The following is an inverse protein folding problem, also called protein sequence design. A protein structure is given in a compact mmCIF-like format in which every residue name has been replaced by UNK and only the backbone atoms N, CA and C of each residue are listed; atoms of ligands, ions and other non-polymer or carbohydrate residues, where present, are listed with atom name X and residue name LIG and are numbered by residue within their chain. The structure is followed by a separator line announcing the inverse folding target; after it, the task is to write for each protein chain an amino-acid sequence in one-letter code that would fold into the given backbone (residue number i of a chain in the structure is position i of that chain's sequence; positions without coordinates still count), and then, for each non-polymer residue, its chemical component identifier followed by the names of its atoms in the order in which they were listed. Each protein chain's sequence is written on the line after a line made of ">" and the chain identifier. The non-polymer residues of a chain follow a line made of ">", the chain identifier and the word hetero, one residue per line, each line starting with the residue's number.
data_IF_495405991755
#
_entry.id   IF_495405991755
#
_cell.length_a   1.000
_cell.length_b   1.000
_cell.length_c   1.000
_cell.angle_alpha   90.00
_cell.angle_beta   90.00
_cell.angle_gamma   90.00
#
_symmetry.space_group_name_H-M   'P 1'
#
loop_
_entity.id
_entity.type
_entity.pdbx_description
1 polymer ?
#
# COMPACT_ATOMS: atom_id res chain seq x y z
N UNK A 1 2.49 18.96 15.47
CA UNK A 1 1.23 18.29 14.55
C UNK A 1 1.48 18.41 12.92
N UNK A 2 1.65 17.53 12.23
CA UNK A 2 2.28 17.10 10.91
C UNK A 2 1.93 18.33 10.09
N UNK A 3 2.72 18.64 9.46
CA UNK A 3 2.86 19.90 8.29
C UNK A 3 2.66 19.42 6.87
N UNK A 4 1.20 19.12 6.16
CA UNK A 4 1.27 18.40 5.01
C UNK A 4 1.78 19.25 3.95
N UNK A 5 2.39 20.55 3.82
CA UNK A 5 2.81 20.79 2.90
C UNK A 5 4.24 20.77 2.90
N UNK A 6 4.48 20.83 3.88
CA UNK A 6 6.42 19.95 4.14
C UNK A 6 6.77 19.08 3.46
N UNK A 7 5.62 17.86 3.74
CA UNK A 7 6.04 16.62 3.31
C UNK A 7 5.08 16.79 2.15
N UNK A 8 4.29 17.39 1.31
CA UNK A 8 4.46 17.55 -0.03
C UNK A 8 5.53 18.05 -0.62
N UNK A 9 6.01 19.06 -0.17
CA UNK A 9 7.49 19.45 -0.54
C UNK A 9 8.43 18.83 -0.88
N UNK A 10 8.57 18.04 0.11
CA UNK A 10 9.73 16.83 -0.08
C UNK A 10 9.68 15.78 -0.71
N UNK A 11 8.33 15.07 -0.84
CA UNK A 11 7.96 14.51 -1.93
C UNK A 11 7.57 15.01 -3.39
N UNK A 12 7.63 16.00 -3.70
CA UNK A 12 7.60 16.99 -4.68
C UNK A 12 9.16 16.63 -5.45
N UNK A 13 10.41 17.32 -4.19
CA UNK A 13 11.71 17.27 -4.36
C UNK A 13 12.39 16.30 -4.65
N UNK A 14 11.50 15.04 -4.55
CA UNK A 14 12.45 13.36 -4.44
C UNK A 14 11.85 13.27 -6.18
N UNK A 15 11.09 13.84 -6.14
CA UNK A 15 10.01 13.21 -7.48
C UNK A 15 10.95 14.03 -8.53
N UNK A 16 11.05 15.22 -8.36
CA UNK A 16 12.30 16.31 -8.92
C UNK A 16 13.52 15.40 -9.87
N UNK A 17 14.13 14.86 -8.14
CA UNK A 17 15.75 14.93 -8.32
C UNK A 17 16.15 13.02 -8.54
N UNK A 18 14.89 12.33 -8.46
CA UNK A 18 15.07 11.32 -9.19
C UNK A 18 13.99 11.08 -10.83
N UNK A 19 13.29 12.14 -11.12
CA UNK A 19 12.72 11.95 -12.41
C UNK A 19 13.21 11.52 -13.76
N UNK A 20 14.91 11.57 -14.13
CA UNK A 20 15.09 11.13 -15.46
C UNK A 20 15.58 9.44 -14.88
N UNK A 21 15.97 9.11 -13.72
CA UNK A 21 15.80 7.82 -13.62
C UNK A 21 15.26 6.99 -13.22
N UNK A 22 13.66 7.41 -12.57
CA UNK A 22 12.66 6.86 -11.49
C UNK A 22 11.17 7.41 -12.37
N UNK A 23 10.56 6.39 -12.54
CA UNK A 23 9.01 6.77 -13.13
C UNK A 23 8.04 7.55 -12.04
N UNK A 24 8.67 6.69 -10.83
CA UNK A 24 7.49 6.88 -9.39
C UNK A 24 8.73 7.12 -9.01
N UNK A 25 8.12 7.32 -7.65
CA UNK A 25 8.38 7.81 -6.03
C UNK A 25 7.81 6.56 -5.30
N UNK A 26 8.75 6.03 -4.19
CA UNK A 26 7.84 5.68 -2.95
C UNK A 26 7.91 6.60 -1.59
N UNK A 27 6.62 6.67 -1.05
CA UNK A 27 6.42 7.30 0.29
C UNK A 27 6.19 6.54 1.10
N UNK A 28 7.26 6.17 2.62
CA UNK A 28 5.92 5.48 3.38
C UNK A 28 5.98 5.86 4.59
N UNK A 29 4.38 5.63 5.27
CA UNK A 29 3.92 6.33 6.63
C UNK A 29 3.68 5.45 6.87
N UNK A 30 4.25 5.16 8.51
CA UNK A 30 4.67 4.42 9.28
C UNK A 30 3.83 4.37 10.78
N UNK A 31 3.37 3.80 11.36
CA UNK A 31 2.96 4.42 12.96
C UNK A 31 1.86 3.56 13.46
N UNK A 32 2.17 3.26 14.70
CA UNK A 32 1.18 2.64 15.61
C UNK A 32 -0.45 2.97 15.19
N UNK A 33 -1.47 1.92 15.52
CA UNK A 33 -2.83 2.36 15.82
C UNK A 33 -2.80 3.74 16.56
N UNK A 34 -3.70 4.32 16.13
CA UNK A 34 -4.05 5.76 16.59
C UNK A 34 -3.19 7.09 16.21
N UNK A 35 -1.95 6.63 15.44
CA UNK A 35 -1.09 7.61 15.39
C UNK A 35 -1.40 8.43 14.40
N UNK A 36 -2.59 8.50 13.64
CA UNK A 36 -2.87 9.15 12.50
C UNK A 36 -2.49 9.19 10.86
N UNK A 37 -1.72 7.81 10.88
CA UNK A 37 -1.11 7.42 9.32
C UNK A 37 -1.99 7.41 8.39
N UNK A 38 -3.44 7.07 8.34
CA UNK A 38 -4.08 7.37 7.11
C UNK A 38 -4.67 8.55 7.13
N UNK A 39 -4.81 9.41 7.86
CA UNK A 39 -5.45 10.63 7.90
C UNK A 39 -4.46 11.39 6.97
N UNK A 40 -2.92 11.10 7.40
CA UNK A 40 -1.64 11.90 7.32
C UNK A 40 -1.65 11.49 5.81
N UNK A 41 -1.40 9.88 4.68
CA UNK A 41 -1.44 9.86 4.01
C UNK A 41 -2.56 10.55 3.02
N UNK A 42 -4.01 10.27 3.10
CA UNK A 42 -4.66 10.57 2.28
C UNK A 42 -4.90 12.33 2.16
N UNK A 43 -4.35 13.22 3.13
CA UNK A 43 -3.95 14.49 3.19
C UNK A 43 -3.17 14.61 2.44
N UNK A 44 -2.19 14.14 2.28
CA UNK A 44 -0.87 14.19 1.85
C UNK A 44 -1.07 13.93 0.56
N UNK A 45 -1.60 12.65 0.10
CA UNK A 45 -2.24 12.24 -1.34
C UNK A 45 -3.14 13.40 -2.17
N UNK A 46 -4.39 14.04 -1.24
CA UNK A 46 -5.11 15.15 -1.80
C UNK A 46 -4.37 16.51 -2.41
N UNK A 47 -3.14 16.75 -0.91
CA UNK A 47 -2.26 17.83 -1.45
C UNK A 47 -1.54 17.83 -2.83
N UNK A 48 -0.92 16.67 -3.13
CA UNK A 48 -0.14 15.94 -4.32
C UNK A 48 -1.00 16.30 -5.37
N UNK A 49 -2.44 15.87 -5.16
CA UNK A 49 -3.02 15.79 -6.35
C UNK A 49 -3.38 17.50 -6.91
N UNK A 50 -4.23 17.83 -5.65
CA UNK A 50 -4.36 19.08 -5.62
C UNK A 50 -3.94 20.35 -6.60
N UNK A 51 -2.19 20.09 -5.74
CA UNK A 51 -0.94 21.26 -6.81
C UNK A 51 -0.91 20.67 -8.21
N UNK A 52 -0.50 19.36 -8.43
CA UNK A 52 -0.53 18.83 -10.09
C UNK A 52 -2.05 19.42 -10.41
N UNK A 53 -2.75 19.37 -10.23
CA UNK A 53 -4.29 19.91 -10.86
C UNK A 53 -4.12 21.38 -11.40
N UNK A 54 -3.56 22.36 -9.98
CA UNK A 54 -3.60 23.71 -10.22
C UNK A 54 -2.73 24.24 -11.30
N UNK A 55 -1.09 23.61 -10.97
CA UNK A 55 -0.78 23.35 -12.16
C UNK A 55 -1.17 23.22 -13.76
N UNK A 56 -2.20 22.13 -13.74
CA UNK A 56 -2.29 21.55 -15.19
C UNK A 56 -3.39 23.44 -15.69
N UNK A 57 -4.28 23.43 -14.45
CA UNK A 57 -4.96 24.83 -14.76
C UNK A 57 -4.40 26.08 -15.15
N UNK A 58 -3.40 26.63 -14.26
CA UNK A 58 -2.93 27.83 -14.59
C UNK A 58 -1.73 27.59 -16.18
N UNK A 59 -0.98 26.49 -16.31
CA UNK A 59 -0.37 26.36 -17.81
C UNK A 59 -1.67 26.71 -18.66
N UNK A 60 -2.65 26.11 -19.01
CA UNK A 60 -3.40 26.35 -19.89
C UNK A 60 -3.12 25.06 -20.77
N UNK A 61 -2.31 24.23 -20.98
CA UNK A 61 -1.76 23.12 -20.97
C UNK A 61 -3.05 22.07 -21.69
N UNK A 62 -3.71 22.30 -22.48
CA UNK A 62 -4.75 21.50 -23.38
C UNK A 62 -4.63 19.90 -23.06
N UNK A 63 -3.44 19.19 -22.73
CA UNK A 63 -3.58 17.88 -22.44
C UNK A 63 -1.50 17.20 -21.82
N UNK A 64 -1.86 16.51 -21.07
CA UNK A 64 -0.95 15.96 -20.29
C UNK A 64 -0.48 14.98 -21.74
N UNK A 65 1.26 14.69 -22.14
CA UNK A 65 1.07 13.60 -23.10
C UNK A 65 1.29 12.15 -22.29
N UNK A 66 0.77 11.31 -23.45
CA UNK A 66 0.77 9.96 -23.24
C UNK A 66 1.44 9.41 -23.97
N UNK A 67 2.77 8.83 -23.89
CA UNK A 67 3.83 7.93 -24.56
C UNK A 67 3.50 6.67 -24.18
N UNK A 68 4.06 6.31 -26.03
CA UNK A 68 4.01 4.73 -26.15
C UNK A 68 5.89 4.57 -25.90
N UNK A 69 5.85 3.46 -25.04
CA UNK A 69 7.21 2.44 -25.00
C UNK A 69 7.43 1.58 -25.33
N UNK A 70 8.02 1.59 -26.65
CA UNK A 70 8.47 0.55 -27.33
C UNK A 70 9.04 -0.93 -26.87
N UNK A 71 9.03 -0.87 -25.58
CA UNK A 71 8.95 -1.96 -24.91
C UNK A 71 8.04 -2.32 -24.09
N UNK A 72 7.87 -3.64 -24.02
CA UNK A 72 6.97 -4.32 -23.10
C UNK A 72 7.50 -4.68 -21.36
N UNK A 73 6.67 -3.99 -20.33
CA UNK A 73 6.67 -3.71 -19.18
C UNK A 73 6.34 -4.85 -18.52
N UNK A 74 7.58 -6.03 -18.39
CA UNK A 74 7.38 -7.29 -17.31
C UNK A 74 7.80 -6.85 -15.88
N UNK A 75 6.19 -7.09 -15.13
CA UNK A 75 6.49 -7.04 -14.07
C UNK A 75 6.56 -8.57 -13.19
N UNK A 76 5.98 -9.24 -13.47
CA UNK A 76 5.50 -10.68 -13.39
C UNK A 76 6.21 -12.20 -13.60
N UNK A 77 6.89 -12.02 -14.64
CA UNK A 77 7.86 -13.24 -15.29
C UNK A 77 8.16 -14.11 -13.95
N UNK A 78 8.88 -13.05 -12.94
CA UNK A 78 9.35 -14.10 -11.72
C UNK A 78 8.18 -14.45 -11.21
N UNK A 79 7.27 -14.54 -11.29
CA UNK A 79 5.76 -15.09 -10.54
C UNK A 79 5.77 -16.52 -10.94
N UNK A 80 5.04 -17.46 -10.00
CA UNK A 80 5.35 -18.69 -10.95
C UNK A 80 3.33 -18.68 -11.28
N UNK A 81 2.95 -19.61 -12.63
CA UNK A 81 1.51 -19.72 -12.60
C UNK A 81 1.59 -20.85 -11.42
N UNK A 82 -0.07 -20.39 -11.38
CA UNK A 82 -1.11 -21.34 -10.34
C UNK A 82 -0.89 -22.80 -10.49
N UNK A 83 -0.90 -23.69 -10.00
CA UNK A 83 -1.21 -24.97 -10.18
C UNK A 83 -2.36 -25.54 -10.70
N UNK A 84 -2.54 -26.90 -11.46
CA UNK A 84 -4.33 -26.93 -11.57
C UNK A 84 -4.75 -27.15 -10.25
N UNK A 85 -3.96 -28.04 -9.11
CA UNK A 85 -4.29 -28.31 -7.99
C UNK A 85 -4.77 -27.71 -6.96
N UNK A 86 -3.94 -26.26 -7.11
CA UNK A 86 -4.46 -25.41 -6.35
C UNK A 86 -5.59 -24.11 -6.64
N UNK A 87 -5.91 -24.35 -8.24
CA UNK A 87 -7.24 -24.08 -8.97
C UNK A 87 -8.54 -24.62 -8.67
N UNK A 88 -7.96 -26.12 -8.17
CA UNK A 88 -9.40 -26.54 -7.85
C UNK A 88 -9.59 -26.67 -6.27
N UNK A 89 -8.43 -26.25 -5.54
CA UNK A 89 -8.96 -25.85 -4.11
C UNK A 89 -9.09 -24.53 -3.94
N UNK A 90 -8.82 -23.30 -4.48
CA UNK A 90 -8.90 -22.16 -4.54
C UNK A 90 -11.02 -21.95 -4.90
N UNK A 91 -10.94 -22.85 -5.90
CA UNK A 91 -12.52 -22.96 -5.95
C UNK A 91 -13.10 -23.89 -5.23
N UNK A 92 -12.92 -25.06 -4.33
CA UNK A 92 -13.31 -25.66 -3.78
C UNK A 92 -13.93 -24.38 -2.36
N UNK A 93 -13.01 -24.07 -2.15
CA UNK A 93 -12.72 -22.93 -0.25
C UNK A 93 -12.99 -21.83 -0.69
N UNK A 94 -13.44 -21.48 -1.50
CA UNK A 94 -14.24 -20.42 -1.73
C UNK A 94 -13.66 -19.04 -1.66
N UNK A 95 -11.89 -19.38 -2.72
CA UNK A 95 -11.25 -18.29 -2.75
C UNK A 95 -9.91 -18.50 -1.55
N UNK A 96 -10.21 -19.47 -0.96
CA UNK A 96 -8.89 -19.39 0.11
C UNK A 96 -8.24 -20.81 -0.21
N UNK A 97 -6.77 -20.77 0.32
CA UNK A 97 -5.60 -21.94 0.29
C UNK A 97 -5.55 -22.15 2.25
N UNK A 98 -6.53 -22.85 2.13
CA UNK A 98 -6.60 -23.63 3.54
C UNK A 98 -5.93 -24.01 3.92
N UNK A 99 -4.82 -25.05 3.74
CA UNK A 99 -3.45 -25.45 4.12
C UNK A 99 -2.41 -24.63 4.55
N UNK A 100 -2.63 -23.47 3.76
CA UNK A 100 -1.55 -22.37 3.75
C UNK A 100 -1.74 -20.83 3.94
N UNK A 101 -3.03 -20.85 5.03
CA UNK A 101 -3.81 -19.76 5.65
C UNK A 101 -2.43 -19.45 6.09
N UNK A 102 -1.42 -19.71 7.49
CA UNK A 102 -0.54 -19.40 8.06
C UNK A 102 0.85 -19.43 7.44
N UNK A 103 1.23 -20.25 5.98
CA UNK A 103 2.53 -20.10 5.85
C UNK A 103 2.68 -19.04 5.12
N UNK A 104 3.46 -18.23 5.74
CA UNK A 104 4.75 -16.37 5.49
C UNK A 104 5.57 -17.49 4.76
N UNK A 105 5.96 -18.25 4.20
CA UNK A 105 6.93 -18.90 3.14
C UNK A 105 5.80 -18.95 1.84
N UNK A 106 4.70 -19.13 1.65
CA UNK A 106 3.89 -19.30 0.73
C UNK A 106 4.31 -18.41 -0.42
N UNK A 107 4.53 -18.93 -1.56
CA UNK A 107 5.51 -18.50 -2.41
C UNK A 107 4.13 -17.49 -3.40
N UNK A 108 4.12 -16.22 -3.82
CA UNK A 108 2.86 -15.81 -4.29
C UNK A 108 2.81 -16.58 -6.09
N UNK A 109 1.43 -16.42 -6.49
CA UNK A 109 1.48 -17.37 -7.49
C UNK A 109 0.40 -16.27 -8.46
N UNK A 110 0.42 -16.53 -9.58
CA UNK A 110 -0.16 -15.58 -10.43
C UNK A 110 -1.22 -16.94 -11.32
N UNK A 111 -2.96 -16.02 -11.92
CA UNK A 111 -3.25 -16.51 -13.07
C UNK A 111 -3.87 -15.65 -13.54
N UNK A 112 -4.11 -16.15 -14.79
CA UNK A 112 -5.17 -14.95 -15.60
C UNK A 112 -6.44 -15.48 -15.42
N UNK A 113 -7.23 -14.25 -15.66
CA UNK A 113 -9.11 -14.38 -15.51
C UNK A 113 -9.44 -14.05 -16.80
N UNK A 114 -10.97 -14.80 -16.65
CA UNK A 114 -11.81 -14.35 -17.47
C UNK A 114 -11.56 -12.84 -18.06
N UNK A 115 -11.39 -12.06 -17.81
CA UNK A 115 -11.24 -10.14 -18.03
C UNK A 115 -9.89 -10.05 -18.41
N UNK A 116 -9.00 -11.51 -18.58
CA UNK A 116 -7.51 -10.58 -18.95
C UNK A 116 -6.73 -9.94 -18.27
N UNK A 117 -7.28 -9.91 -17.02
CA UNK A 117 -6.59 -9.43 -15.88
C UNK A 117 -5.59 -10.74 -15.23
N UNK A 118 -4.02 -10.06 -15.10
CA UNK A 118 -3.60 -11.28 -14.15
C UNK A 118 -4.05 -11.20 -12.98
N UNK A 119 -4.12 -12.35 -12.26
CA UNK A 119 -4.59 -11.86 -10.83
C UNK A 119 -3.30 -12.74 -10.08
N UNK A 120 -2.44 -11.65 -9.15
CA UNK A 120 -1.60 -12.15 -7.81
C UNK A 120 -2.43 -12.90 -6.57
N UNK A 121 -1.84 -13.89 -6.03
CA UNK A 121 -2.52 -14.86 -4.96
C UNK A 121 -1.61 -14.53 -4.10
N UNK A 122 -1.47 -14.25 -3.06
CA UNK A 122 -0.85 -14.54 -1.71
C UNK A 122 -2.06 -15.86 -1.14
N UNK A 123 -1.11 -16.05 0.40
CA UNK A 123 -1.98 -16.79 1.50
C UNK A 123 -2.70 -16.88 1.37
N UNK A 124 -3.05 -15.34 1.81
CA UNK A 124 -4.88 -15.33 2.09
C UNK A 124 -5.59 -15.35 1.00
N UNK A 125 -5.65 -15.68 -0.13
CA UNK A 125 -6.09 -16.01 -1.57
C UNK A 125 -6.67 -14.71 -2.41
N UNK A 126 -8.72 -15.06 -3.03
CA UNK A 126 -8.50 -14.15 -3.23
C UNK A 126 -9.11 -12.51 -2.75
N UNK A 127 -9.14 -12.91 -0.85
CA UNK A 127 -9.58 -11.67 -0.64
C UNK A 127 -8.44 -10.43 -0.47
N UNK A 128 -7.37 -11.29 -0.69
CA UNK A 128 -5.93 -10.17 -0.84
C UNK A 128 -5.48 -10.29 -2.17
N UNK A 129 -6.39 -10.80 -3.14
CA UNK A 129 -5.67 -10.73 -4.57
C UNK A 129 -5.25 -9.19 -4.84
N UNK A 130 -4.54 -8.72 -5.79
CA UNK A 130 -4.05 -7.30 -6.58
C UNK A 130 -4.41 -7.79 -7.99
N UNK A 131 -4.78 -7.29 -8.75
CA UNK A 131 -4.71 -8.07 -10.61
C UNK A 131 -3.67 -6.50 -11.30
N UNK A 132 -3.37 -6.87 -12.54
CA UNK A 132 -3.36 -6.58 -13.51
C UNK A 132 -3.13 -6.31 -14.64
N UNK A 133 -3.79 -5.25 -15.40
CA UNK A 133 -4.04 -5.14 -16.45
C UNK A 133 -3.20 -4.59 -17.05
N UNK A 134 -2.94 -5.05 -18.39
CA UNK A 134 -1.79 -4.54 -19.46
C UNK A 134 -2.66 -4.18 -21.12
N UNK A 135 -3.76 -3.53 -20.44
CA UNK A 135 -4.52 -2.65 -21.03
C UNK A 135 -4.20 -1.07 -21.07
N UNK A 136 -3.47 -0.58 -22.36
CA UNK A 136 -3.11 1.02 -22.75
C UNK A 136 -4.12 2.04 -22.16
N UNK A 137 -2.97 2.99 -21.32
CA UNK A 137 -4.15 3.51 -20.93
C UNK A 137 -5.15 4.78 -21.65
N UNK A 138 -5.88 5.13 -21.09
CA UNK A 138 -6.63 6.15 -22.02
C UNK A 138 -6.49 7.70 -21.44
N UNK A 139 -6.35 8.66 -22.11
CA UNK A 139 -6.73 10.53 -22.05
C UNK A 139 -7.66 10.40 -20.84
N UNK A 140 -7.49 10.91 -19.88
CA UNK A 140 -8.30 11.47 -18.88
C UNK A 140 -7.92 12.88 -18.34
N UNK A 141 -9.10 13.44 -18.37
CA UNK A 141 -8.59 15.38 -18.03
C UNK A 141 -8.71 15.53 -16.28
N UNK A 142 -9.27 14.75 -15.68
CA UNK A 142 -9.20 13.86 -14.23
C UNK A 142 -7.82 13.80 -13.64
N UNK A 143 -6.74 13.97 -13.57
CA UNK A 143 -5.70 12.89 -13.49
C UNK A 143 -4.91 13.10 -11.63
N UNK A 144 -4.92 12.10 -11.22
CA UNK A 144 -4.45 11.61 -10.09
C UNK A 144 -2.67 11.38 -10.08
N UNK A 145 -1.76 11.83 -9.71
CA UNK A 145 -0.65 11.79 -9.96
C UNK A 145 -0.10 10.99 -8.81
N UNK A 146 -0.94 10.84 -7.15
CA UNK A 146 -0.35 10.08 -5.92
C UNK A 146 -1.84 9.57 -5.97
N UNK A 147 -1.34 8.35 -5.23
CA UNK A 147 -2.13 7.05 -4.70
C UNK A 147 -1.85 6.80 -3.18
N UNK A 148 -2.79 6.28 -2.18
CA UNK A 148 -2.52 5.67 -1.30
C UNK A 148 -2.24 4.58 -1.19
N UNK A 149 -1.55 3.28 -0.82
CA UNK A 149 -1.50 2.12 -0.63
C UNK A 149 -1.66 1.54 0.62
N UNK A 150 -2.53 1.40 1.23
CA UNK A 150 -2.83 1.24 2.86
C UNK A 150 -2.61 -0.32 3.05
N UNK A 151 -1.95 -0.46 3.67
CA UNK A 151 -1.93 -2.21 4.11
C UNK A 151 -2.78 -3.01 4.49
N UNK A 152 -4.18 -2.40 4.65
CA UNK A 152 -5.01 -2.57 5.49
C UNK A 152 -5.84 -3.39 4.64
N UNK A 153 -6.03 -3.45 3.57
CA UNK A 153 -6.67 -4.01 2.17
C UNK A 153 -5.97 -6.16 2.23
N UNK A 154 -4.75 -5.77 2.65
CA UNK A 154 -4.08 -7.01 2.91
C UNK A 154 -4.41 -8.20 4.49
N UNK A 155 -5.32 -7.38 5.66
CA UNK A 155 -5.55 -8.34 6.15
C UNK A 155 -6.15 -9.49 5.84
N UNK A 156 -5.78 -10.51 6.16
CA UNK A 156 -6.87 -12.15 5.54
C UNK A 156 -7.75 -12.02 6.28
N UNK A 157 -8.82 -12.40 5.46
CA UNK A 157 -10.66 -12.09 5.99
C UNK A 157 -10.55 -12.97 7.07
N UNK A 158 -11.50 -12.80 7.71
CA UNK A 158 -12.07 -13.62 8.71
C UNK A 158 -12.42 -14.69 8.22
N UNK A 159 -12.84 -15.51 7.42
CA UNK A 159 -13.06 -16.62 6.99
C UNK A 159 -11.79 -17.20 6.92
N UNK A 160 -10.10 -16.42 6.26
CA UNK A 160 -9.19 -16.85 6.91
C UNK A 160 -9.04 -17.50 8.06
N UNK A 161 -9.27 -16.52 8.88
CA UNK A 161 -8.75 -16.79 10.02
C UNK A 161 -9.39 -17.59 10.62
N UNK A 162 -10.57 -18.42 10.34
CA UNK A 162 -11.59 -19.41 10.67
C UNK A 162 -10.70 -20.72 10.46
N UNK A 163 -9.76 -20.27 9.80
CA UNK A 163 -8.89 -22.13 9.15
C UNK A 163 -7.87 -21.66 10.06
N UNK A 164 -6.95 -20.97 10.56
CA UNK A 164 -5.96 -20.86 11.75
C UNK A 164 -5.89 -22.14 12.56
N UNK A 165 -4.82 -22.48 13.03
CA UNK A 165 -4.92 -23.79 14.31
C UNK A 165 -5.57 -23.57 15.28
N UNK A 166 -5.41 -22.15 15.57
CA UNK A 166 -6.06 -21.65 17.20
C UNK A 166 -6.92 -19.88 16.70
N UNK A 167 -7.95 -20.33 16.12
CA UNK A 167 -9.18 -19.57 15.77
C UNK A 167 -9.53 -18.49 16.05
N UNK A 168 -9.58 -18.86 17.92
CA UNK A 168 -10.08 -17.74 18.75
C UNK A 168 -9.09 -16.62 18.72
N UNK A 169 -7.91 -17.54 18.91
CA UNK A 169 -6.76 -16.42 18.69
C UNK A 169 -6.47 -15.64 18.21
N UNK A 170 -6.47 -16.05 16.87
CA UNK A 170 -6.41 -15.62 15.29
C UNK A 170 -6.88 -14.12 15.57
N UNK A 171 -8.87 -14.52 15.75
CA UNK A 171 -9.66 -13.47 15.97
C UNK A 171 -9.49 -12.50 16.89
N UNK A 172 -9.01 -12.82 18.12
CA UNK A 172 -8.65 -11.77 19.27
C UNK A 172 -7.33 -11.13 18.98
N UNK A 173 -6.61 -11.40 18.13
CA UNK A 173 -5.03 -10.83 17.79
C UNK A 173 -5.32 -10.33 16.88
N UNK A 174 -6.43 -9.85 15.83
CA UNK A 174 -7.14 -9.23 14.36
C UNK A 174 -5.87 -8.22 14.81
N UNK A 175 -5.13 -7.74 13.88
CA UNK A 175 -4.02 -6.33 13.17
C UNK A 175 -3.08 -6.59 13.98
N UNK A 176 -2.29 -7.91 14.33
CA UNK A 176 -1.01 -8.62 14.40
C UNK A 176 -0.59 -8.53 13.27
N UNK A 177 0.75 -9.08 13.20
CA UNK A 177 1.63 -9.22 12.01
C UNK A 177 1.37 -10.59 11.15
N UNK A 178 0.98 -11.92 11.88
CA UNK A 178 0.49 -12.92 11.21
C UNK A 178 -1.23 -13.02 10.26
N UNK A 179 -1.67 -11.74 11.08
CA UNK A 179 -3.41 -11.63 10.65
C UNK A 179 -3.51 -11.13 9.34
N UNK A 180 -2.05 -10.61 8.99
CA UNK A 180 -1.82 -10.02 7.40
C UNK A 180 -1.74 -11.11 6.61
N UNK A 181 -1.77 -11.14 5.01
CA UNK A 181 -1.20 -11.67 3.79
C UNK A 181 0.10 -10.88 3.56
N UNK A 182 1.15 -11.29 4.28
CA UNK A 182 2.59 -10.62 4.04
C UNK A 182 2.99 -10.67 3.00
N UNK A 183 3.04 -11.99 2.49
CA UNK A 183 3.42 -12.74 1.19
C UNK A 183 3.30 -11.88 0.35
N UNK A 184 1.42 -11.53 -0.01
CA UNK A 184 1.42 -10.75 -1.37
C UNK A 184 1.43 -9.38 -0.92
N UNK A 185 1.51 -8.81 0.28
CA UNK A 185 1.67 -7.44 0.12
C UNK A 185 2.94 -7.07 -0.28
N UNK A 186 4.33 -8.20 0.19
CA UNK A 186 5.74 -7.76 0.00
C UNK A 186 5.86 -7.83 -1.68
N UNK A 187 4.67 -8.73 -1.94
CA UNK A 187 4.80 -9.54 -4.22
C UNK A 187 4.26 -7.93 -4.28
N UNK A 188 3.43 -7.31 -3.77
CA UNK A 188 2.58 -5.67 -4.49
C UNK A 188 3.99 -4.79 -4.18
N UNK A 189 4.77 -4.75 -3.26
CA UNK A 189 6.03 -4.26 -2.70
C UNK A 189 6.90 -4.09 -4.29
N UNK A 190 7.63 -5.18 -4.42
CA UNK A 190 8.34 -5.86 -5.57
C UNK A 190 7.87 -5.16 -7.13
N UNK A 191 6.63 -5.57 -7.16
CA UNK A 191 6.30 -5.42 -8.17
C UNK A 191 5.67 -3.57 -8.35
N UNK A 192 5.49 -2.95 -7.52
CA UNK A 192 5.53 -1.44 -7.41
C UNK A 192 6.91 -0.68 -7.31
N UNK A 193 8.21 -1.75 -6.79
CA UNK A 193 9.39 -1.39 -7.15
C UNK A 193 9.92 -1.04 -8.64
N UNK A 194 9.46 -2.39 -9.58
CA UNK A 194 10.11 -2.85 -10.32
C UNK A 194 9.41 -0.97 -11.70
N UNK A 195 8.20 -0.65 -11.28
CA UNK A 195 7.90 0.57 -11.65
C UNK A 195 8.01 1.42 -11.49
N UNK A 196 8.62 1.90 -10.33
CA UNK A 196 9.34 2.68 -10.03
C UNK A 196 10.82 2.84 -10.70
N UNK A 197 11.36 2.06 -11.18
CA UNK A 197 12.66 2.08 -11.46
C UNK A 197 12.64 1.81 -13.38
N UNK A 198 11.34 2.09 -14.03
CA UNK A 198 11.54 2.50 -15.17
C UNK A 198 11.70 3.86 -15.59
N UNK A 199 12.41 4.23 -16.65
CA UNK A 199 12.98 4.99 -17.24
C UNK A 199 11.91 5.69 -18.01
N UNK A 200 11.24 7.29 -17.38
CA UNK A 200 10.59 7.87 -17.96
C UNK A 200 10.76 8.36 -19.40
N UNK A 201 10.28 8.67 -20.67
CA UNK A 201 10.47 9.35 -22.03
C UNK A 201 11.78 10.59 -21.39
N UNK A 202 12.72 10.75 -22.32
CA UNK A 202 13.28 11.91 -22.25
C UNK A 202 12.26 13.15 -22.72
N UNK A 203 12.76 14.51 -21.96
CA UNK A 203 12.22 15.68 -22.12
C UNK A 203 12.65 16.63 -21.65
N UNK A 204 12.82 17.73 -22.33
CA UNK A 204 12.92 19.63 -22.18
C UNK A 204 11.73 19.85 -20.92
N UNK A 205 11.98 20.07 -19.80
CA UNK A 205 11.29 20.50 -18.76
C UNK A 205 12.04 21.80 -17.97
N UNK A 206 10.83 22.81 -17.83
CA UNK A 206 11.17 23.70 -16.76
C UNK A 206 10.82 23.60 -15.15
N UNK A 207 10.58 22.59 -14.81
CA UNK A 207 10.42 21.99 -13.34
C UNK A 207 9.61 20.57 -13.35
N UNK A 208 9.32 20.25 -12.27
CA UNK A 208 9.38 18.85 -11.60
C UNK A 208 7.55 18.36 -12.42
N UNK A 209 6.41 19.17 -12.32
CA UNK A 209 5.28 19.07 -12.92
C UNK A 209 5.26 19.21 -14.44
N UNK A 210 5.56 19.94 -15.06
CA UNK A 210 5.89 20.01 -16.17
C UNK A 210 6.68 18.85 -17.11
N UNK A 211 7.72 18.35 -16.47
CA UNK A 211 8.30 16.78 -16.96
C UNK A 211 7.35 16.09 -16.38
N UNK A 212 6.64 15.60 -15.40
CA UNK A 212 5.93 14.54 -15.51
C UNK A 212 4.84 14.18 -16.41
N UNK A 213 4.22 15.82 -16.37
CA UNK A 213 2.54 15.69 -17.79
C UNK A 213 3.35 15.31 -18.87
N UNK A 214 4.49 15.70 -19.57
CA UNK A 214 5.18 15.40 -20.99
C UNK A 214 5.54 13.42 -20.59
N UNK A 215 5.55 12.95 -19.60
CA UNK A 215 6.47 11.60 -19.54
C UNK A 215 5.90 10.60 -19.05
N UNK A 216 4.06 10.70 -18.74
CA UNK A 216 3.48 9.52 -18.62
C UNK A 216 3.30 8.67 -19.91
N UNK A 217 3.83 7.03 -19.23
CA UNK A 217 3.25 5.96 -20.23
C UNK A 217 2.35 5.24 -20.10
N UNK A 218 1.61 5.00 -21.63
CA UNK A 218 0.16 4.71 -21.64
C UNK A 218 0.45 3.19 -22.00
N UNK A 219 1.90 2.43 -21.83
CA UNK A 219 1.40 1.12 -21.89
C UNK A 219 1.79 0.62 -19.98
N UNK A 220 2.00 1.11 -19.38
CA UNK A 220 2.31 1.35 -18.06
C UNK A 220 1.02 0.45 -17.30
N UNK A 221 1.62 -0.97 -16.99
CA UNK A 221 0.22 -1.37 -16.68
C UNK A 221 -0.71 -0.93 -15.36
N UNK A 222 -1.61 -0.98 -15.57
CA UNK A 222 -2.76 -1.17 -14.11
C UNK A 222 -2.64 -2.13 -13.21
N UNK A 223 -2.45 -1.68 -11.77
CA UNK A 223 -2.44 -2.18 -10.85
C UNK A 223 -3.76 -2.25 -9.96
N UNK A 224 -4.27 -3.02 -9.96
CA UNK A 224 -5.44 -2.84 -8.97
C UNK A 224 -5.40 -3.54 -7.21
N UNK A 225 -5.55 -3.03 -6.37
CA UNK A 225 -5.30 -3.55 -5.12
C UNK A 225 -6.51 -3.53 -4.40
N UNK A 226 -6.71 -4.42 -3.40
CA UNK A 226 -7.78 -4.52 -2.27
C UNK A 226 -7.29 -3.65 -1.46
N UNK A 227 -8.81 -3.01 -0.83
CA UNK A 227 -8.29 -2.10 0.30
C UNK A 227 -9.21 -2.75 1.47
N UNK A 228 -10.18 -2.19 2.48
CA UNK A 228 -10.55 -3.02 3.72
C UNK A 228 -12.15 -2.03 3.89
N UNK A 229 -13.04 -2.66 4.78
CA UNK A 229 -14.33 -2.43 4.63
C UNK A 229 -14.19 -2.30 6.54
N UNK A 230 -14.65 -1.01 6.74
CA UNK A 230 -14.45 -1.40 8.70
C UNK A 230 -15.79 -1.25 8.99
N UNK A 231 -16.74 -2.07 7.75
CA UNK A 231 -18.28 -2.29 8.38
C UNK A 231 -18.51 -3.61 8.32
N UNK A 232 -17.98 -3.74 7.40
CA UNK A 232 -17.55 -5.47 6.78
C UNK A 232 -16.94 -6.31 7.68
N UNK A 233 -15.67 -5.27 7.91
CA UNK A 233 -14.52 -5.91 8.85
C UNK A 233 -13.96 -6.93 7.77
N UNK A 234 -13.53 -6.86 6.74
CA UNK A 234 -12.71 -7.70 5.68
C UNK A 234 -12.30 -6.72 4.52
N UNK A 235 -11.30 -7.38 3.84
CA UNK A 235 -10.87 -6.86 2.52
C UNK A 235 -11.84 -6.65 1.73
N UNK A 236 -11.92 -5.58 0.59
CA UNK A 236 -12.67 -5.18 -0.23
C UNK A 236 -11.76 -5.40 -1.21
N UNK A 237 -12.20 -6.15 -2.51
CA UNK A 237 -11.30 -6.33 -3.46
C UNK A 237 -11.23 -5.06 -4.62
N UNK A 238 -10.51 -4.97 -5.50
CA UNK A 238 -10.48 -3.89 -6.72
C UNK A 238 -10.54 -2.26 -6.04
N UNK A 239 -9.76 -1.72 -4.71
CA UNK A 239 -10.65 -0.54 -3.77
C UNK A 239 -9.55 0.42 -4.85
N UNK A 240 -8.52 0.44 -4.60
CA UNK A 240 -7.30 1.64 -5.38
C UNK A 240 -6.95 0.77 -6.50
N UNK A 241 -6.45 1.89 -7.41
CA UNK A 241 -6.24 2.09 -8.67
C UNK A 241 -4.72 2.70 -8.68
N UNK A 242 -3.59 1.58 -9.33
CA UNK A 242 -2.40 2.49 -9.72
C UNK A 242 -2.37 2.05 -11.14
N UNK A 243 -2.01 3.31 -11.91
CA UNK A 243 -2.48 3.48 -13.34
C UNK A 243 -0.79 4.58 -13.64
N UNK A 244 -0.78 4.26 -15.17
CA UNK A 244 0.84 5.38 -15.89
C UNK A 244 0.46 6.74 -15.16
N UNK A 245 -0.44 7.37 -14.96
CA UNK A 245 -0.34 8.77 -14.04
C UNK A 245 0.12 8.69 -12.77
N UNK A 246 -0.36 7.80 -12.02
CA UNK A 246 0.39 7.65 -10.75
C UNK A 246 1.86 7.68 -10.45
N UNK A 247 2.35 8.90 -9.79
CA UNK A 247 4.22 9.09 -9.69
C UNK A 247 4.76 8.91 -8.56
N UNK A 248 3.43 8.93 -7.61
CA UNK A 248 3.80 8.54 -6.00
C UNK A 248 3.31 8.24 -5.22
N UNK A 249 3.84 6.84 -4.58
CA UNK A 249 2.99 5.88 -4.20
C UNK A 249 3.21 6.17 -2.91
N UNK A 250 1.99 6.32 -1.91
CA UNK A 250 1.65 6.47 -0.36
C UNK A 250 1.50 5.27 0.44
N UNK A 251 2.74 5.05 0.69
CA UNK A 251 2.45 3.17 1.82
C UNK A 251 2.18 3.77 3.28
N UNK A 252 1.14 3.30 3.40
CA UNK A 252 0.96 3.14 4.95
C UNK A 252 0.10 2.04 5.75
N UNK A 253 0.86 1.85 6.79
CA UNK A 253 0.93 1.04 7.60
C UNK A 253 1.36 0.64 8.76
N UNK A 254 1.09 -0.37 9.36
CA UNK A 254 1.62 -0.60 10.69
C UNK A 254 2.97 -1.22 10.80
N UNK A 255 3.22 -2.11 9.59
CA UNK A 255 4.20 -2.97 10.18
C UNK A 255 5.03 -2.87 8.74
N UNK A 256 5.49 -1.70 8.06
CA UNK A 256 6.09 -1.74 6.69
C UNK A 256 7.46 -1.43 7.16
N UNK A 257 8.10 -1.43 8.49
CA UNK A 257 9.41 -0.94 8.85
C UNK A 257 9.50 -1.77 10.14
N UNK A 258 9.10 -3.36 10.07
CA UNK A 258 9.00 -4.08 11.32
C UNK A 258 9.91 -5.53 10.54
N UNK A 259 10.95 -5.95 11.56
CA UNK A 259 11.95 -6.38 11.55
C UNK A 259 11.77 -7.34 10.97
N UNK A 260 10.57 -8.56 11.14
CA UNK A 260 10.37 -9.99 11.20
C UNK A 260 9.94 -10.33 10.00
N UNK A 261 10.14 -11.80 9.32
CA UNK A 261 9.33 -12.51 8.34
C UNK A 261 9.22 -12.00 6.98
N UNK A 262 8.07 -11.58 5.94
CA UNK A 262 8.38 -10.64 5.21
C UNK A 262 8.28 -9.29 5.01
N UNK A 263 7.53 -8.82 6.37
CA UNK A 263 7.90 -7.54 6.51
C UNK A 263 9.35 -6.52 6.22
N UNK A 264 9.87 -7.40 7.20
CA UNK A 264 11.41 -7.01 7.07
C UNK A 264 12.14 -6.51 5.49
N UNK A 265 11.54 -7.29 4.69
CA UNK A 265 12.41 -6.86 2.99
C UNK A 265 11.38 -5.96 2.06
N UNK A 266 10.48 -5.48 3.15
CA UNK A 266 9.55 -3.86 2.16
C UNK A 266 10.39 -3.00 2.56
N UNK A 267 11.25 -2.82 3.61
CA UNK A 267 11.90 -0.96 3.32
C UNK A 267 12.88 -1.30 2.63
N UNK A 268 13.08 -2.78 2.04
CA UNK A 268 14.68 -2.60 1.60
C UNK A 268 14.42 -3.13 0.04
N UNK A 269 13.26 -3.55 -0.25
CA UNK A 269 12.55 -3.87 -1.44
C UNK A 269 12.70 -2.65 -2.04
N UNK A 270 11.43 -1.47 -1.47
CA UNK A 270 11.47 0.26 -1.81
C UNK A 270 12.89 0.77 -1.64
N UNK A 271 13.81 0.27 -0.89
CA UNK A 271 14.63 1.66 -0.86
C UNK A 271 15.97 1.06 -2.19
N UNK A 272 15.98 0.03 -2.67
CA UNK A 272 16.69 -0.59 -3.31
C UNK A 272 16.14 0.75 -5.09
N UNK A 273 15.06 1.32 -5.06
CA UNK A 273 14.58 1.69 -5.97
C UNK A 273 15.63 3.44 -6.42
N UNK A 274 16.34 3.46 -5.01
CA UNK A 274 16.93 4.75 -4.77
C UNK A 274 15.63 6.18 -4.79
N UNK A 275 14.16 6.12 -4.70
CA UNK A 275 13.42 6.73 -5.00
C UNK A 275 12.54 6.70 -3.96
N UNK A 276 12.89 6.64 -2.24
CA UNK A 276 12.38 6.12 -1.05
C UNK A 276 12.17 7.62 -0.07
N UNK A 277 11.30 7.79 0.49
CA UNK A 277 10.74 8.66 1.59
C UNK A 277 10.26 7.83 2.69
N UNK A 278 10.72 7.99 4.26
CA UNK A 278 10.36 6.81 5.11
C UNK A 278 10.26 8.08 6.67
N UNK A 279 8.76 8.31 6.41
CA UNK A 279 8.51 8.82 7.73
C UNK A 279 7.66 7.98 8.60
N UNK A 280 8.28 8.14 9.86
CA UNK A 280 7.76 7.36 10.95
C UNK A 280 6.71 7.90 11.99
N UNK A 281 5.45 7.85 12.08
CA UNK A 281 4.96 8.67 13.32
C UNK A 281 4.70 8.24 14.60
N UNK A 282 5.55 8.91 15.51
CA UNK A 282 5.36 8.49 16.80
C UNK A 282 4.39 9.40 17.63
N UNK A 283 3.92 9.00 18.61
CA UNK A 283 2.71 9.41 19.41
C UNK A 283 2.71 8.97 20.78
N UNK A 284 3.12 9.62 21.59
CA UNK A 284 2.83 9.71 23.20
C UNK A 284 1.64 8.22 23.59
N UNK A 285 2.26 7.06 24.59
CA UNK A 285 1.40 6.44 24.62
C UNK A 285 -0.78 6.62 25.31
N UNK A 286 0.14 7.72 25.87
CA UNK A 286 -1.15 8.28 26.53
C UNK A 286 -2.10 8.70 25.87
N UNK A 287 -1.69 9.44 25.32
CA UNK A 287 -2.82 9.77 23.87
C UNK A 287 -3.22 8.84 22.96
N UNK A 288 -2.63 7.70 22.59
CA UNK A 288 -2.98 6.95 21.61
C UNK A 288 -4.39 6.05 22.29
N UNK A 289 -4.08 5.62 24.20
CA UNK A 289 -5.13 4.87 24.27
C UNK A 289 -6.23 5.93 24.21
N UNK A 290 -6.59 6.97 24.71
CA UNK A 290 -7.91 8.00 24.35
C UNK A 290 -8.03 8.06 23.06
N UNK A 291 -7.14 8.09 22.21
CA UNK A 291 -7.92 8.30 20.56
C UNK A 291 -8.44 6.60 19.70
N UNK A 292 -7.73 5.94 20.35
CA UNK A 292 -8.05 4.41 19.88
C UNK A 292 -9.45 4.00 20.93
N UNK A 293 -9.44 4.28 22.24
CA UNK A 293 -10.87 4.08 22.58
C UNK A 293 -11.81 5.06 22.66
N UNK A 294 -11.80 6.04 21.82
CA UNK A 294 -12.87 6.77 21.50
C UNK A 294 -13.42 6.11 19.85
N UNK A 295 -12.09 6.08 19.44
CA UNK A 295 -12.67 5.48 17.74
C UNK A 295 -13.57 3.76 17.90
N UNK A 296 -13.26 2.99 18.96
CA UNK A 296 -13.75 1.77 19.05
C UNK A 296 -15.06 2.34 19.36
N UNK A 297 -15.79 3.31 20.37
CA UNK A 297 -16.87 3.92 20.83
C UNK A 297 -17.56 4.40 19.90
N UNK A 298 -16.76 5.11 18.81
CA UNK A 298 -17.71 5.99 17.81
C UNK A 298 -18.29 4.78 16.81
N UNK A 299 -16.82 3.78 16.23
CA UNK A 299 -17.57 2.28 15.60
C UNK A 299 -18.34 1.44 15.82
N UNK A 300 -18.63 1.67 17.12
CA UNK A 300 -19.59 0.35 17.85
C UNK A 300 -18.88 -0.62 18.18
N UNK A 301 -17.80 -0.66 17.92
CA UNK A 301 -16.87 -1.47 18.76
C UNK A 301 -17.08 -2.10 19.99
N UNK A 302 -17.44 -1.35 21.12
CA UNK A 302 -17.61 -1.07 22.42
C UNK A 302 -18.70 -0.60 23.13
N UNK A 303 -19.29 -0.63 24.06
CA UNK A 303 -20.64 -0.27 24.56
C UNK A 303 -19.88 0.98 25.61
N UNK A 304 -18.72 1.42 25.71
CA UNK A 304 -17.72 2.31 27.00
C UNK A 304 -16.95 2.79 26.47
N UNK A 305 -16.41 4.02 26.48
CA UNK A 305 -14.79 4.23 27.20
C UNK A 305 -14.04 3.68 27.53
N UNK A 306 -14.71 2.98 28.96
CA UNK A 306 -13.95 1.96 29.61
C UNK A 306 -13.32 0.62 28.44
N UNK A 307 -14.58 0.21 28.07
CA UNK A 307 -14.26 -1.36 27.42
C UNK A 307 -13.25 -1.12 25.72
N UNK A 308 -13.23 0.30 25.31
CA UNK A 308 -12.22 0.70 24.35
C UNK A 308 -10.84 1.16 25.12
N UNK A 309 -10.61 1.04 25.97
CA UNK A 309 -9.17 1.24 26.72
C UNK A 309 -9.13 -0.45 27.13
N UNK A 310 -9.84 -1.21 27.75
CA UNK A 310 -9.39 -1.86 27.87
C UNK A 310 -8.72 -3.13 26.29
N UNK A 311 -9.82 -2.92 25.72
CA UNK A 311 -9.74 -3.60 24.25
C UNK A 311 -8.38 -3.05 23.77
N UNK A 312 -7.71 -1.71 23.60
CA UNK A 312 -6.97 -1.16 23.03
C UNK A 312 -5.42 -1.98 24.15
N UNK A 313 -5.86 -2.06 25.21
CA UNK A 313 -4.34 -2.67 26.19
C UNK A 313 -4.15 -4.33 25.70
N UNK A 314 -5.16 -4.76 25.41
CA UNK A 314 -5.22 -6.76 25.05
C UNK A 314 -4.75 -7.01 23.51
N UNK A 315 -4.76 -5.87 22.26
CA UNK A 315 -4.50 -5.55 21.40
C UNK A 315 -3.57 -4.90 20.63
N UNK A 316 -4.33 -3.55 20.73
CA UNK A 316 -3.46 -2.55 19.87
C UNK A 316 -2.19 -2.12 20.44
N UNK A 317 -2.33 -2.00 21.85
CA UNK A 317 -1.08 -1.96 22.97
C UNK A 317 0.22 -2.51 22.68
N UNK A 318 -0.26 -3.48 22.72
CA UNK A 318 0.57 -5.06 21.93
C UNK A 318 1.26 -5.31 20.74
N UNK A 319 0.54 -4.82 19.59
CA UNK A 319 1.08 -4.34 18.72
C UNK A 319 1.64 -3.15 18.47
N UNK A 320 1.66 -2.52 18.94
CA UNK A 320 1.88 -0.57 19.36
C UNK A 320 3.48 -0.73 19.63
N UNK A 321 4.02 -1.50 20.66
CA UNK A 321 5.00 -2.17 21.41
C UNK A 321 5.66 -2.78 21.04
N UNK A 322 5.08 -4.00 19.66
CA UNK A 322 5.54 -4.76 19.10
C UNK A 322 6.69 -3.99 18.00
N UNK A 323 5.72 -2.84 17.50
CA UNK A 323 5.92 -2.32 16.18
C UNK A 323 7.47 -1.43 16.92
N UNK A 324 7.65 -0.82 18.08
CA UNK A 324 8.51 0.02 18.24
C UNK A 324 9.50 -1.07 18.62
N UNK A 325 9.60 -2.18 19.29
CA UNK A 325 10.57 -3.15 19.33
C UNK A 325 11.65 -3.76 18.40
N UNK A 326 10.53 -3.93 17.50
CA UNK A 326 10.82 -4.17 16.31
C UNK A 326 11.41 -3.37 14.77
N UNK A 327 11.21 -2.05 15.59
CA UNK A 327 11.68 -1.32 14.59
C UNK A 327 12.96 -1.48 13.76
N UNK A 328 12.94 -1.75 12.08
CA UNK A 328 14.01 -1.42 11.43
C UNK A 328 14.94 -0.21 11.76
N UNK A 329 16.43 -0.26 11.51
CA UNK A 329 17.28 0.50 12.43
C UNK A 329 17.81 1.42 10.91
N UNK A 330 17.28 2.30 9.98
CA UNK A 330 17.61 3.30 8.93
C UNK A 330 18.17 4.62 9.33
N UNK A 331 18.93 5.28 8.91
CA UNK A 331 19.42 6.75 9.13
C UNK A 331 18.17 7.45 8.21
N UNK A 332 17.64 7.37 6.96
CA UNK A 332 16.55 7.60 6.18
C UNK A 332 15.40 7.62 6.80
N UNK A 333 15.08 6.90 7.76
CA UNK A 333 13.95 6.96 9.18
C UNK A 333 14.10 8.39 9.32
N UNK A 334 12.69 8.82 9.14
CA UNK A 334 12.19 10.35 9.51
C UNK A 334 11.53 9.87 10.61
N UNK A 335 11.61 10.29 11.85
CA UNK A 335 10.63 9.76 13.24
C UNK A 335 9.84 11.89 13.27
N UNK A 336 8.44 11.80 12.98
CA UNK A 336 7.52 12.50 12.98
C UNK A 336 6.45 12.72 14.36
N UNK A 337 6.47 13.58 15.22
CA UNK A 337 5.53 13.60 16.48
C UNK A 337 3.92 14.44 15.83
N UNK A 338 3.28 13.60 16.19
CA UNK A 338 1.52 13.63 15.69
C UNK A 338 0.84 13.19 16.68
N UNK A 339 1.11 14.31 17.68
CA UNK A 339 0.38 14.41 18.79
C UNK A 339 -1.04 15.38 18.95
#
# INVERSE_FOLDING_TARGET
>A
MVNINDLADEAIQLLNDTSHANYRIAVMIVGPPGSGKSTVANKLCRELNGRFQQYLQETKLSGHSLNDSNEDIDLISNISDISPELIGKLQRDDGIFVESVEDVNFKPIKRVRSDGKVEILGRGGQSNAFTISKQPLSRRDNISIAQTIPMDGFHLSRRCLDYFEDPKKAHLRRGSPPTFDSNNFLQLCKVLAKTCTIKPPACESSGCFDFISKTFLSNMPTITIPGFDHKMKDPTPNQYSIDGYTRILIFEGLYLLYDNENWRSIHKTLLDTGALLVWNLYIEEGVIEERVAKRHLEAGLVATLEDGMQKFQLNDLVNARLIKEHLIKDKRIVNIRND
#
